data_IF_447563563268
#
_entry.id   IF_447563563268
#
_cell.length_a   1.000
_cell.length_b   1.000
_cell.length_c   1.000
_cell.angle_alpha   90.00
_cell.angle_beta   90.00
_cell.angle_gamma   90.00
#
_symmetry.space_group_name_H-M   'P 1'
#
loop_
_entity.id
_entity.type
_entity.pdbx_description
1 polymer ?
#
# COMPACT_ATOMS: atom_id res chain seq x y z
N UNK A 1 -6.68 -0.70 -7.14
CA UNK A 1 -6.74 -0.06 -5.57
C UNK A 1 -7.83 -1.70 -5.03
N UNK A 2 -8.97 -1.37 -5.84
CA UNK A 2 -9.93 -3.16 -5.53
C UNK A 2 -8.81 -4.59 -5.51
N UNK A 3 -8.08 -4.82 -5.95
CA UNK A 3 -7.33 -5.89 -5.96
C UNK A 3 -6.75 -5.98 -4.76
N UNK A 4 -6.17 -4.29 -4.52
CA UNK A 4 -5.52 -4.82 -3.24
C UNK A 4 -6.10 -5.17 -1.83
N UNK A 5 -7.28 -4.48 -1.85
CA UNK A 5 -7.99 -4.49 -0.25
C UNK A 5 -8.99 -5.91 -0.05
N UNK A 6 -8.85 -6.60 -1.22
CA UNK A 6 -9.57 -8.12 -1.01
C UNK A 6 -8.34 -8.58 -1.03
N UNK A 7 -7.28 -8.72 -1.70
CA UNK A 7 -5.93 -9.34 -0.90
C UNK A 7 -6.04 -9.29 0.15
N UNK A 8 -5.62 -8.22 0.63
CA UNK A 8 -5.51 -7.81 1.93
C UNK A 8 -6.24 -8.73 3.12
N UNK A 9 -7.70 -8.55 2.54
CA UNK A 9 -8.91 -8.87 3.37
C UNK A 9 -9.16 -10.72 3.48
N UNK A 10 -8.52 -11.43 2.06
CA UNK A 10 -7.98 -12.87 3.04
C UNK A 10 -7.53 -12.82 3.39
N UNK A 11 -6.29 -12.10 4.10
CA UNK A 11 -4.99 -12.42 4.53
C UNK A 11 -3.83 -12.44 3.56
N UNK A 12 -3.78 -12.24 2.38
CA UNK A 12 -2.78 -12.26 1.28
C UNK A 12 -1.67 -11.37 1.12
N UNK A 13 -0.90 -11.08 1.77
CA UNK A 13 -0.12 -10.07 1.60
C UNK A 13 1.19 -10.23 0.39
N UNK A 14 1.07 -11.19 -0.03
CA UNK A 14 2.16 -11.54 -1.43
C UNK A 14 0.74 -11.22 -2.58
N UNK A 15 -0.08 -11.60 -2.34
CA UNK A 15 -1.09 -10.98 -3.66
C UNK A 15 -1.47 -9.37 -3.86
N UNK A 16 -0.92 -8.79 -2.18
CA UNK A 16 -1.37 -7.27 -1.91
C UNK A 16 -0.24 -6.61 -2.71
N UNK A 17 0.85 -7.49 -2.56
CA UNK A 17 2.26 -6.89 -3.30
C UNK A 17 2.47 -7.07 -4.16
N UNK A 18 1.73 -7.54 -5.11
CA UNK A 18 1.99 -7.78 -6.84
C UNK A 18 1.29 -6.40 -7.43
N UNK A 19 0.49 -4.94 -7.05
CA UNK A 19 0.51 -4.36 -7.73
C UNK A 19 2.03 -3.25 -7.35
N UNK A 20 2.78 -3.84 -6.53
CA UNK A 20 4.00 -2.75 -6.44
C UNK A 20 5.07 -3.47 -7.21
N UNK A 21 5.91 -2.51 -7.94
CA UNK A 21 6.59 -2.67 -8.87
C UNK A 21 7.87 -3.26 -8.12
N UNK A 22 8.27 -4.62 -8.58
CA UNK A 22 9.06 -5.60 -7.87
C UNK A 22 10.76 -5.01 -8.31
N UNK A 23 11.22 -3.60 -8.14
CA UNK A 23 11.90 -3.13 -8.08
C UNK A 23 13.07 -3.09 -6.60
N UNK A 24 14.56 -3.04 -6.91
CA UNK A 24 15.30 -2.47 -5.35
C UNK A 24 15.00 -0.78 -5.47
N UNK A 25 14.54 -0.25 -6.46
CA UNK A 25 14.25 1.15 -6.35
C UNK A 25 12.87 1.42 -5.61
N UNK A 26 12.17 0.50 -5.77
CA UNK A 26 10.60 1.13 -4.88
C UNK A 26 10.87 1.68 -3.93
N UNK A 27 10.18 2.83 -3.48
CA UNK A 27 10.15 3.56 -1.49
C UNK A 27 9.14 3.54 -1.61
N UNK A 28 9.09 2.82 0.00
CA UNK A 28 7.81 3.12 0.81
C UNK A 28 8.21 4.31 1.72
N UNK A 29 7.62 4.71 1.75
CA UNK A 29 8.16 5.87 3.00
C UNK A 29 6.83 6.02 4.27
N UNK A 30 7.32 5.45 5.59
CA UNK A 30 5.87 5.61 6.47
C UNK A 30 6.58 5.89 7.68
N UNK A 31 5.66 6.58 8.48
CA UNK A 31 6.34 6.98 9.97
C UNK A 31 7.41 7.50 10.24
N UNK A 32 8.46 8.54 9.35
CA UNK A 32 9.67 8.64 8.97
C UNK A 32 10.45 7.97 8.87
N UNK A 33 10.34 6.78 8.18
CA UNK A 33 11.15 5.67 7.68
C UNK A 33 11.09 5.17 6.34
N UNK A 34 12.08 4.98 5.91
CA UNK A 34 12.34 4.99 4.06
C UNK A 34 12.73 3.35 4.29
N UNK A 35 11.69 2.31 3.66
CA UNK A 35 12.26 1.40 3.08
C UNK A 35 12.24 1.53 1.52
N UNK A 36 13.51 0.67 1.51
CA UNK A 36 13.95 0.46 -0.40
C UNK A 36 13.91 -0.80 -0.55
N UNK A 37 12.97 -1.02 -1.89
CA UNK A 37 13.48 -2.16 -2.86
C UNK A 37 11.42 -2.99 -2.31
N UNK A 38 11.37 -3.67 -3.17
CA UNK A 38 10.05 -4.85 -3.01
C UNK A 38 9.95 -5.79 -1.97
N UNK A 39 11.30 -6.21 -2.10
CA UNK A 39 11.36 -7.64 -1.01
C UNK A 39 11.32 -6.97 0.62
N UNK A 40 12.34 -5.69 0.89
CA UNK A 40 12.51 -5.25 1.91
C UNK A 40 10.85 -4.81 2.19
N UNK A 41 10.35 -4.24 1.35
CA UNK A 41 8.70 -3.74 1.70
C UNK A 41 7.57 -4.97 1.87
N UNK A 42 7.95 -6.01 1.10
CA UNK A 42 7.48 -7.29 2.02
C UNK A 42 8.03 -8.17 2.99
N UNK A 43 8.61 -7.76 3.39
CA UNK A 43 9.35 -8.68 4.48
C UNK A 43 9.15 -7.89 5.46
N UNK A 44 8.77 -6.56 5.44
CA UNK A 44 8.36 -5.37 6.34
C UNK A 44 6.84 -5.86 6.93
N UNK A 45 5.88 -5.66 5.90
CA UNK A 45 4.60 -5.92 6.25
C UNK A 45 4.36 -7.51 6.78
N UNK A 46 5.13 -8.64 6.45
CA UNK A 46 4.67 -9.59 7.33
C UNK A 46 5.16 -9.93 8.41
N UNK A 47 5.95 -8.84 8.79
CA UNK A 47 6.66 -8.35 9.94
C UNK A 47 5.94 -7.88 10.84
N UNK A 48 5.47 -7.17 10.65
CA UNK A 48 4.03 -6.39 11.07
C UNK A 48 2.98 -6.82 11.46
N UNK A 49 2.59 -7.14 10.11
CA UNK A 49 1.19 -8.26 10.01
C UNK A 49 1.25 -9.28 10.09
N UNK A 50 1.56 -10.56 10.94
CA UNK A 50 1.98 -11.78 10.85
C UNK A 50 0.92 -12.89 10.79
N UNK A 51 -0.66 -12.18 10.54
CA UNK A 51 -1.50 -12.89 11.22
C UNK A 51 -2.98 -11.85 10.93
N UNK A 52 -3.64 -12.56 10.14
CA UNK A 52 -5.20 -11.98 9.96
C UNK A 52 -5.68 -11.25 10.92
N UNK A 53 -5.56 -11.34 12.06
CA UNK A 53 -6.07 -10.52 13.41
C UNK A 53 -5.17 -8.76 13.54
N UNK A 54 -3.78 -9.42 13.06
CA UNK A 54 -3.47 -8.09 12.80
C UNK A 54 -3.48 -7.18 11.71
N UNK A 55 -3.97 -7.82 10.48
CA UNK A 55 -3.93 -7.37 9.22
C UNK A 55 -6.09 -6.71 9.68
N UNK A 56 -6.48 -7.41 10.10
CA UNK A 56 -8.10 -6.46 10.16
C UNK A 56 -8.51 -6.83 8.80
N UNK A 57 -9.21 -5.37 8.59
CA UNK A 57 -9.72 -5.43 7.31
C UNK A 57 -9.57 -4.10 6.51
N UNK A 58 -9.06 -4.26 5.41
CA UNK A 58 -9.06 -2.61 4.89
C UNK A 58 -9.85 -2.04 4.40
N UNK A 59 -9.79 -0.88 4.41
CA UNK A 59 -10.84 0.12 3.51
C UNK A 59 -10.09 1.31 3.05
N UNK A 60 -10.35 1.82 1.90
CA UNK A 60 -9.67 2.91 1.71
C UNK A 60 -11.23 3.99 1.20
N UNK A 61 -11.12 4.96 1.35
CA UNK A 61 -11.56 6.10 0.88
C UNK A 61 -11.24 7.36 0.79
N UNK A 62 -11.86 8.68 0.46
CA UNK A 62 -11.48 9.53 -0.12
C UNK A 62 -10.59 9.62 -1.22
N UNK A 63 -10.65 8.50 -1.98
CA UNK A 63 -9.92 8.54 -3.28
C UNK A 63 -9.74 9.69 -4.03
N UNK A 64 -8.53 9.68 -4.55
CA UNK A 64 -8.89 11.14 -5.92
C UNK A 64 -7.50 10.42 -6.10
N UNK A 65 -7.94 10.40 -7.88
CA UNK A 65 -6.87 9.34 -9.26
C UNK A 65 -6.71 11.12 -9.75
N UNK A 66 -5.66 11.29 -10.54
CA UNK A 66 -4.78 12.34 -10.94
C UNK A 66 -4.21 11.96 -12.02
N UNK A 67 -4.66 11.48 -13.11
CA UNK A 67 -3.57 11.25 -14.24
C UNK A 67 -2.26 12.33 -14.75
N UNK A 68 -1.20 12.05 -14.44
CA UNK A 68 -0.57 12.86 -14.56
C UNK A 68 -0.04 12.82 -16.34
N UNK A 69 0.04 11.47 -16.84
CA UNK A 69 0.33 11.42 -18.07
C UNK A 69 0.12 9.78 -18.78
N UNK A 70 0.20 9.66 -20.25
CA UNK A 70 -0.22 8.58 -20.62
C UNK A 70 0.74 7.07 -19.46
N UNK A 71 1.76 7.77 -18.74
CA UNK A 71 2.78 6.39 -17.74
C UNK A 71 2.91 6.68 -16.89
N UNK A 72 1.74 7.89 -16.09
CA UNK A 72 1.88 7.83 -14.68
C UNK A 72 0.65 8.26 -14.07
N UNK A 73 0.16 8.41 -13.23
CA UNK A 73 -1.04 8.61 -12.30
C UNK A 73 -0.65 8.36 -10.77
N UNK A 74 -1.41 9.31 -10.27
CA UNK A 74 -1.35 9.89 -8.82
C UNK A 74 -2.09 9.31 -7.90
N UNK A 75 -2.84 8.12 -6.99
CA UNK A 75 -3.48 8.04 -6.26
C UNK A 75 -3.51 8.73 -4.90
N UNK A 76 -4.40 9.76 -4.49
CA UNK A 76 -4.09 10.18 -2.77
C UNK A 76 -5.52 9.89 -2.30
N UNK A 77 -5.32 9.12 -0.81
CA UNK A 77 -6.38 8.69 -0.21
C UNK A 77 -6.43 8.44 1.32
N UNK A 78 -7.67 7.89 1.81
CA UNK A 78 -7.38 7.52 3.18
C UNK A 78 -7.48 5.40 3.14
N UNK A 79 -6.66 5.23 4.32
CA UNK A 79 -6.86 3.92 4.77
C UNK A 79 -7.43 3.18 6.27
N UNK A 80 -7.79 2.38 5.62
CA UNK A 80 -8.18 2.30 7.40
C UNK A 80 -8.19 0.88 7.79
N UNK A 81 -7.56 0.01 8.69
CA UNK A 81 -7.73 -1.02 9.48
C UNK A 81 -8.78 -1.49 10.60
N UNK A 82 -9.81 -2.26 10.10
CA UNK A 82 -10.44 -2.44 11.45
C UNK A 82 -10.03 -3.81 12.11
N UNK A 83 -9.90 -3.84 13.08
CA UNK A 83 -9.19 -4.73 14.09
C UNK A 83 -10.15 -5.05 14.92
N UNK A 84 -10.07 -6.10 15.67
CA UNK A 84 -11.13 -6.27 16.89
C UNK A 84 -10.93 -5.22 17.88
N UNK A 85 -9.56 -4.79 18.31
CA UNK A 85 -9.00 -4.04 19.28
C UNK A 85 -8.50 -2.71 19.10
N UNK A 86 -8.74 -2.17 17.96
CA UNK A 86 -8.39 -0.70 17.18
C UNK A 86 -8.81 -0.73 15.75
N UNK A 87 -8.51 0.92 15.47
CA UNK A 87 -8.54 1.49 13.95
C UNK A 87 -7.69 2.05 13.86
N UNK A 88 -6.53 1.31 13.31
CA UNK A 88 -5.49 2.36 12.69
C UNK A 88 -6.19 3.05 12.03
N UNK A 89 -5.78 3.89 11.24
CA UNK A 89 -5.43 4.49 9.55
C UNK A 89 -4.61 5.72 9.39
N UNK A 90 -4.78 6.28 8.55
CA UNK A 90 -3.79 7.25 7.79
C UNK A 90 -4.17 7.79 6.73
N UNK A 91 -3.29 8.50 5.90
CA UNK A 91 -3.48 9.43 4.74
C UNK A 91 -2.51 8.33 4.00
N UNK A 92 -2.60 8.51 2.30
CA UNK A 92 -1.39 8.01 1.68
C UNK A 92 -1.57 8.68 0.35
N UNK A 93 -0.32 8.37 -0.23
CA UNK A 93 0.20 9.11 -1.28
C UNK A 93 0.76 7.99 -2.22
N UNK A 94 -0.09 8.01 -3.26
CA UNK A 94 1.13 6.43 -4.67
C UNK A 94 1.25 7.21 -5.68
N UNK A 95 2.44 6.77 -6.37
CA UNK A 95 2.78 7.56 -7.60
C UNK A 95 3.02 5.55 -8.38
N UNK A 96 1.83 6.01 -9.69
CA UNK A 96 1.61 4.09 -10.45
C UNK A 96 2.29 5.06 -12.00
N UNK A 97 3.07 4.17 -12.57
CA UNK A 97 3.90 4.10 -13.32
C UNK A 97 3.21 2.77 -14.38
N UNK A 98 2.93 3.48 -15.95
CA UNK A 98 2.60 2.56 -16.61
C UNK A 98 4.09 1.31 -16.91
N UNK A 99 4.03 0.20 -16.32
CA UNK A 99 5.27 -0.89 -17.04
C UNK A 99 4.59 -2.08 -17.93
N UNK A 100 4.62 -2.14 -19.27
CA UNK A 100 4.69 -3.41 -19.82
C UNK A 100 3.14 -3.43 -19.74
N UNK A 101 2.37 -2.16 -20.16
CA UNK A 101 1.06 -2.67 -20.24
C UNK A 101 0.18 -2.85 -18.59
N UNK A 102 1.23 -2.73 -17.82
CA UNK A 102 0.75 -2.70 -16.50
C UNK A 102 0.74 -1.41 -15.55
N UNK A 103 0.02 -0.94 -14.83
CA UNK A 103 -0.22 -0.04 -13.84
C UNK A 103 1.11 -0.65 -12.54
N UNK A 104 1.78 -0.02 -11.89
CA UNK A 104 2.34 -0.35 -10.62
C UNK A 104 3.04 0.70 -10.14
N UNK A 105 2.91 0.50 -8.38
CA UNK A 105 2.75 1.40 -7.65
C UNK A 105 4.57 1.78 -7.48
N UNK A 106 5.11 2.75 -8.30
CA UNK A 106 6.88 2.75 -7.75
C UNK A 106 6.86 3.72 -6.34
N UNK A 107 6.46 4.62 -5.75
CA UNK A 107 5.99 5.28 -4.76
C UNK A 107 4.62 5.10 -3.94
N UNK A 108 5.29 5.13 -2.37
CA UNK A 108 4.06 4.86 -1.84
C UNK A 108 4.89 5.87 -0.51
N UNK A 109 3.94 6.81 0.05
CA UNK A 109 4.21 7.43 1.08
C UNK A 109 2.71 7.03 2.26
N UNK A 110 3.00 6.53 2.96
CA UNK A 110 1.99 6.78 4.00
C UNK A 110 1.93 7.20 5.07
N UNK A 111 0.68 7.98 5.87
CA UNK A 111 1.30 8.39 7.00
C UNK A 111 0.10 7.44 8.30
N UNK A 112 -0.07 7.65 9.46
CA UNK A 112 -0.35 6.46 10.73
C UNK A 112 -1.28 7.50 11.44
N UNK A 113 -2.28 7.58 11.75
CA UNK A 113 -2.60 8.14 12.94
C UNK A 113 -2.50 7.82 14.73
N UNK A 114 -1.94 6.40 14.55
CA UNK A 114 -1.72 6.11 15.64
C UNK A 114 -0.22 6.05 16.02
N UNK A 115 0.47 6.86 16.15
CA UNK A 115 1.35 7.12 16.03
C UNK A 115 1.98 7.48 17.51
#
# INVERSE_FOLDING_TARGET
MKTQDAAWNRGDIDAFMEDYWKSEELRFASGGNINRGWQATLDGYKTRYPDKATMGELFFTDLEIKVLSPEYAQVFGRWKLEREKDEPGGLFTLLFEKRGGKWLIVSDHTSSNDN
#
